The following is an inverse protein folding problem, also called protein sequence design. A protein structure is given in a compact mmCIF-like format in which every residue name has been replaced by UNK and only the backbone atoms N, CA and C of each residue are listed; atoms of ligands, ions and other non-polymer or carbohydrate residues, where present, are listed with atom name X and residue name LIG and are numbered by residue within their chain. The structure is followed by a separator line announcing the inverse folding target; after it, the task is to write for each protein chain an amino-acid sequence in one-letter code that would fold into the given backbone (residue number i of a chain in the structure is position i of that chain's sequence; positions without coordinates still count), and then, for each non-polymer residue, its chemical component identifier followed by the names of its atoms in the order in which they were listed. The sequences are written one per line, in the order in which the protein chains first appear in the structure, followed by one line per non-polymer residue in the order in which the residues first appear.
data_IF_822157260764
#
_entry.id   IF_822157260764
#
_cell.length_a   1.000
_cell.length_b   1.000
_cell.length_c   1.000
_cell.angle_alpha   90.00
_cell.angle_beta   90.00
_cell.angle_gamma   90.00
#
_symmetry.space_group_name_H-M   'P 1'
#
loop_
_entity.id
_entity.type
_entity.pdbx_description
1 polymer ?
#
# COMPACT_ATOMS: atom_id res chain seq x y z
N UNK A 1 84.59 -26.30 -20.89
CA UNK A 1 83.65 -25.59 -20.78
C UNK A 1 81.75 -26.86 -20.51
N UNK A 2 81.76 -26.40 -19.13
CA UNK A 2 80.77 -26.93 -18.78
C UNK A 2 79.58 -26.08 -18.63
N UNK A 3 78.64 -26.59 -19.49
CA UNK A 3 77.54 -25.66 -19.53
C UNK A 3 76.73 -26.18 -18.17
N UNK A 4 75.98 -24.90 -17.48
CA UNK A 4 75.19 -24.85 -16.18
C UNK A 4 73.50 -24.61 -16.93
N UNK A 5 72.86 -25.91 -16.78
CA UNK A 5 71.53 -26.00 -17.51
C UNK A 5 70.67 -25.48 -15.84
N UNK A 6 70.06 -23.90 -16.49
CA UNK A 6 69.22 -23.86 -15.40
C UNK A 6 67.79 -24.32 -15.29
N UNK A 7 67.81 -25.08 -14.26
CA UNK A 7 66.33 -25.66 -13.56
C UNK A 7 65.64 -24.31 -13.37
N UNK A 8 64.42 -24.96 -14.66
CA UNK A 8 63.52 -24.00 -14.36
C UNK A 8 62.04 -24.70 -13.08
N UNK A 9 62.49 -24.14 -11.96
CA UNK A 9 61.63 -24.22 -10.90
C UNK A 9 59.82 -24.36 -11.05
N UNK A 10 59.13 -25.19 -11.66
CA UNK A 10 57.60 -24.55 -12.03
C UNK A 10 57.17 -24.50 -10.35
N UNK A 11 56.36 -23.53 -10.56
CA UNK A 11 55.71 -22.94 -9.34
C UNK A 11 54.52 -24.17 -9.08
N UNK A 12 54.45 -24.76 -7.96
CA UNK A 12 52.64 -25.62 -7.89
C UNK A 12 51.71 -24.85 -7.61
N UNK A 13 51.36 -25.16 -8.82
CA UNK A 13 49.44 -25.01 -9.40
C UNK A 13 48.98 -25.71 -7.78
N UNK A 14 48.82 -24.39 -7.80
CA UNK A 14 47.25 -24.43 -5.85
C UNK A 14 46.08 -24.46 -7.06
N UNK A 15 45.81 -25.89 -6.89
CA UNK A 15 44.39 -26.19 -7.00
C UNK A 15 43.91 -25.58 -5.69
N UNK A 16 42.70 -24.99 -5.87
CA UNK A 16 41.88 -24.70 -4.91
C UNK A 16 41.49 -25.46 -4.66
N UNK A 17 41.94 -26.72 -4.00
CA UNK A 17 40.99 -27.97 -3.51
C UNK A 17 39.88 -27.25 -2.89
N UNK A 18 38.47 -27.63 -3.20
CA UNK A 18 36.97 -27.61 -2.32
C UNK A 18 37.43 -28.33 -0.97
N UNK A 19 38.30 -28.99 -0.84
CA UNK A 19 38.85 -29.97 0.72
C UNK A 19 39.08 -28.98 1.34
N UNK A 20 40.26 -28.02 0.75
CA UNK A 20 40.62 -26.83 2.09
C UNK A 20 39.71 -25.87 2.25
N UNK A 21 38.75 -25.74 1.39
CA UNK A 21 37.65 -24.92 1.47
C UNK A 21 36.62 -25.17 2.51
N UNK A 22 36.48 -26.64 2.41
CA UNK A 22 35.76 -27.35 3.62
C UNK A 22 35.79 -27.54 5.02
N UNK A 23 37.38 -27.88 5.13
CA UNK A 23 38.53 -28.06 6.38
C UNK A 23 38.21 -26.47 6.98
N UNK A 24 38.32 -25.21 6.24
CA UNK A 24 38.52 -24.32 6.79
C UNK A 24 37.31 -23.42 7.18
N UNK A 25 36.13 -24.39 6.56
CA UNK A 25 34.82 -23.88 6.70
C UNK A 25 34.34 -24.28 7.93
N UNK A 26 34.30 -25.66 7.69
CA UNK A 26 34.06 -26.68 9.18
C UNK A 26 34.68 -25.93 10.41
N UNK A 27 35.86 -25.85 10.36
CA UNK A 27 36.84 -25.48 11.52
C UNK A 27 36.22 -23.92 12.13
N UNK A 28 35.42 -23.07 11.00
CA UNK A 28 35.17 -21.67 11.23
C UNK A 28 33.56 -22.06 11.35
N UNK A 29 33.06 -22.68 11.53
CA UNK A 29 31.59 -23.13 11.61
C UNK A 29 30.88 -21.99 12.61
N UNK A 30 31.21 -21.55 13.49
CA UNK A 30 30.59 -21.02 14.55
C UNK A 30 30.44 -19.28 13.64
N UNK A 31 31.69 -18.93 13.00
CA UNK A 31 31.13 -17.90 12.27
C UNK A 31 29.82 -17.95 10.85
N UNK A 32 29.43 -19.03 10.87
CA UNK A 32 28.39 -19.51 9.97
C UNK A 32 27.48 -19.72 10.69
N UNK A 33 27.38 -20.04 12.04
CA UNK A 33 26.48 -20.32 12.90
C UNK A 33 25.55 -18.48 13.32
N UNK A 34 26.70 -17.77 13.41
CA UNK A 34 26.55 -16.55 14.00
C UNK A 34 26.30 -15.29 12.96
N UNK A 35 26.77 -15.82 11.51
CA UNK A 35 26.21 -15.17 10.42
C UNK A 35 24.69 -15.54 10.45
N UNK A 36 24.61 -17.12 10.52
CA UNK A 36 23.23 -16.99 10.70
C UNK A 36 21.85 -16.92 11.34
N UNK A 37 22.41 -16.46 12.91
CA UNK A 37 21.12 -16.11 13.79
C UNK A 37 21.38 -14.37 13.31
N UNK A 38 22.59 -13.78 13.05
CA UNK A 38 22.01 -12.33 12.18
C UNK A 38 21.27 -12.06 11.36
N UNK A 39 21.31 -12.85 10.51
CA UNK A 39 20.18 -13.12 9.28
C UNK A 39 18.61 -13.33 9.79
N UNK A 40 18.83 -14.36 10.78
CA UNK A 40 17.31 -14.60 10.87
C UNK A 40 16.51 -13.45 12.28
N UNK A 41 17.78 -13.11 12.61
CA UNK A 41 17.56 -12.01 13.80
C UNK A 41 16.91 -10.53 12.45
N UNK A 42 17.73 -10.49 11.67
CA UNK A 42 17.45 -9.34 10.81
C UNK A 42 16.00 -9.43 9.90
N UNK A 43 15.54 -10.75 9.21
CA UNK A 43 14.21 -11.28 8.93
C UNK A 43 13.47 -11.32 9.61
N UNK A 44 13.59 -11.64 11.04
CA UNK A 44 12.40 -12.31 12.16
C UNK A 44 11.99 -10.68 12.44
N UNK A 45 12.73 -9.07 12.58
CA UNK A 45 12.53 -7.94 12.88
C UNK A 45 11.72 -7.16 11.56
N UNK A 46 12.31 -7.66 10.34
CA UNK A 46 11.88 -7.48 9.20
C UNK A 46 9.95 -7.89 8.84
N UNK A 47 10.14 -9.07 9.37
CA UNK A 47 8.35 -10.23 9.13
C UNK A 47 7.83 -9.34 10.22
N UNK A 48 8.11 -8.67 11.13
CA UNK A 48 7.37 -8.69 12.37
C UNK A 48 7.22 -6.96 12.43
N UNK A 49 7.65 -5.89 11.32
CA UNK A 49 7.02 -4.70 10.93
C UNK A 49 6.32 -4.63 9.41
N UNK A 50 6.32 -5.56 8.85
CA UNK A 50 5.22 -5.52 7.60
C UNK A 50 4.33 -6.14 7.77
N UNK A 51 3.45 -5.29 7.42
CA UNK A 51 2.14 -5.28 7.24
C UNK A 51 1.60 -6.44 6.22
N UNK A 52 0.81 -7.60 6.83
CA UNK A 52 0.17 -8.05 5.71
C UNK A 52 -0.65 -7.33 4.66
N UNK A 53 -0.25 -7.60 3.36
CA UNK A 53 -0.80 -7.23 2.06
C UNK A 53 -1.93 -7.74 1.36
N UNK A 54 -3.24 -8.09 1.30
CA UNK A 54 -4.22 -8.73 0.79
C UNK A 54 -4.14 -8.24 -0.65
N UNK A 55 -4.12 -8.87 -1.53
CA UNK A 55 -4.68 -8.96 -2.88
C UNK A 55 -5.99 -9.32 -3.20
N UNK A 56 -7.27 -8.62 -3.83
CA UNK A 56 -8.44 -8.83 -4.07
C UNK A 56 -8.70 -8.61 -5.54
N UNK A 57 -8.98 -9.40 -6.38
CA UNK A 57 -9.26 -9.64 -7.69
C UNK A 57 -10.70 -9.54 -7.87
N UNK A 58 -11.29 -8.59 -8.59
CA UNK A 58 -12.65 -8.85 -9.69
C UNK A 58 -13.03 -8.66 -10.85
N UNK A 59 -13.69 -9.35 -11.82
CA UNK A 59 -13.92 -9.26 -12.73
C UNK A 59 -14.99 -8.90 -13.33
N UNK A 60 -15.13 -7.42 -13.96
CA UNK A 60 -16.67 -6.60 -14.42
C UNK A 60 -16.39 -7.37 -16.20
N UNK A 61 -17.79 -7.80 -16.64
CA UNK A 61 -18.16 -8.08 -17.69
C UNK A 61 -18.43 -6.90 -18.44
N UNK A 62 -17.87 -6.16 -19.62
CA UNK A 62 -18.13 -5.27 -19.95
C UNK A 62 -18.70 -5.82 -21.49
N UNK A 63 -20.34 -5.37 -21.21
CA UNK A 63 -21.26 -5.89 -22.53
C UNK A 63 -20.46 -4.51 -23.54
N UNK A 64 -20.43 -5.10 -24.77
CA UNK A 64 -20.25 -4.32 -25.69
C UNK A 64 -21.59 -4.30 -26.70
N UNK A 65 -22.38 -3.31 -26.23
CA UNK A 65 -23.48 -2.95 -27.00
C UNK A 65 -22.85 -2.09 -27.82
N UNK A 66 -21.92 -2.70 -28.57
CA UNK A 66 -22.00 -1.87 -30.32
C UNK A 66 -22.47 -1.58 -30.83
N UNK A 67 -22.76 -0.57 -30.68
CA UNK A 67 -24.19 0.49 -31.19
C UNK A 67 -24.79 -0.09 -32.34
N UNK A 68 -25.65 -1.10 -32.13
CA UNK A 68 -26.99 -1.48 -33.02
C UNK A 68 -27.38 0.11 -33.51
N UNK A 69 -26.79 0.88 -34.08
CA UNK A 69 -27.28 1.52 -35.02
C UNK A 69 -28.82 1.01 -35.76
N UNK A 70 -29.52 0.64 -35.25
CA UNK A 70 -31.17 0.33 -35.48
C UNK A 70 -31.45 1.21 -36.46
N UNK A 71 -31.08 0.78 -37.87
CA UNK A 71 -31.50 1.74 -39.29
C UNK A 71 -31.35 2.26 -39.92
N UNK A 72 -29.79 1.16 -40.33
CA UNK A 72 -29.32 1.22 -41.65
C UNK A 72 -29.03 -0.66 -42.05
N UNK A 73 -29.62 -0.78 -42.82
CA UNK A 73 -29.72 -1.81 -43.53
C UNK A 73 -28.46 -3.13 -44.12
N UNK A 74 -28.99 -3.97 -43.79
CA UNK A 74 -28.74 -5.31 -44.15
C UNK A 74 -27.29 -5.10 -45.93
N UNK A 75 -26.03 -3.95 -45.09
CA UNK A 75 -25.57 -4.12 -46.43
C UNK A 75 -24.25 -4.16 -46.14
N UNK A 76 -23.25 -5.20 -46.98
CA UNK A 76 -22.03 -5.77 -47.07
C UNK A 76 -20.40 -4.87 -46.75
N UNK A 77 -21.78 -3.51 -46.64
CA UNK A 77 -20.43 -2.30 -46.68
C UNK A 77 -20.00 -2.08 -44.85
N UNK A 78 -20.51 -2.44 -43.90
CA UNK A 78 -20.62 -2.77 -42.64
C UNK A 78 -19.69 -3.13 -41.76
N UNK A 79 -19.19 -4.25 -42.23
CA UNK A 79 -18.30 -5.11 -41.74
C UNK A 79 -16.23 -4.13 -42.42
N UNK A 80 -16.91 -3.79 -43.35
CA UNK A 80 -15.39 -2.87 -43.82
C UNK A 80 -15.37 -1.49 -42.75
N UNK A 81 -16.55 -0.80 -42.66
CA UNK A 81 -16.47 0.25 -41.85
C UNK A 81 -16.10 -0.20 -40.32
N UNK A 82 -16.88 -1.18 -40.06
CA UNK A 82 -16.29 -1.72 -38.92
C UNK A 82 -14.69 -2.19 -38.20
N UNK A 83 -14.02 -2.29 -39.87
CA UNK A 83 -12.49 -2.95 -39.69
C UNK A 83 -11.63 -1.55 -39.51
N UNK A 84 -12.19 -0.63 -40.26
CA UNK A 84 -11.85 0.63 -40.54
C UNK A 84 -11.61 1.45 -39.30
N UNK A 85 -13.18 1.37 -38.59
CA UNK A 85 -12.96 2.16 -37.48
C UNK A 85 -12.53 1.70 -35.65
N UNK A 86 -11.91 0.51 -36.17
CA UNK A 86 -11.46 -0.24 -35.00
C UNK A 86 -12.67 -0.61 -33.97
N UNK A 87 -13.32 -0.79 -33.92
CA UNK A 87 -14.73 -0.77 -33.93
C UNK A 87 -15.16 -2.05 -32.67
N UNK A 88 -14.26 -2.55 -31.98
CA UNK A 88 -14.47 -3.82 -30.80
C UNK A 88 -13.41 -3.66 -29.63
N UNK A 89 -11.94 -3.11 -30.04
CA UNK A 89 -10.52 -3.01 -28.82
C UNK A 89 -11.24 -1.52 -28.74
N UNK A 90 -11.09 -0.39 -29.44
CA UNK A 90 -11.24 1.00 -29.00
C UNK A 90 -12.20 0.90 -27.65
N UNK A 91 -13.39 0.28 -27.93
CA UNK A 91 -14.29 1.09 -26.87
C UNK A 91 -14.31 0.22 -25.02
N UNK A 92 -13.06 -0.90 -25.51
CA UNK A 92 -12.80 -1.72 -24.11
C UNK A 92 -11.68 -1.09 -23.94
N UNK A 93 -11.13 -0.46 -24.62
CA UNK A 93 -9.71 0.51 -23.96
C UNK A 93 -10.04 1.64 -23.21
N UNK A 94 -11.35 2.52 -23.98
CA UNK A 94 -11.87 3.35 -23.17
C UNK A 94 -12.71 3.17 -22.09
N UNK A 95 -13.36 1.68 -21.65
CA UNK A 95 -13.90 1.50 -20.56
C UNK A 95 -12.86 0.90 -19.49
N UNK A 96 -11.69 0.66 -19.94
CA UNK A 96 -10.40 0.32 -18.79
C UNK A 96 -9.85 1.58 -18.25
N UNK A 97 -9.69 2.81 -19.36
CA UNK A 97 -9.35 4.17 -19.00
C UNK A 97 -10.62 4.68 -17.77
N UNK A 98 -11.67 4.81 -18.01
CA UNK A 98 -12.81 4.98 -17.43
C UNK A 98 -12.50 4.41 -15.78
N UNK A 99 -12.61 3.30 -15.51
CA UNK A 99 -12.51 2.47 -14.64
C UNK A 99 -10.69 3.05 -13.75
N UNK A 100 -9.73 3.20 -14.38
CA UNK A 100 -8.72 3.76 -14.25
C UNK A 100 -8.66 5.06 -13.75
N UNK A 101 -10.02 5.89 -14.25
CA UNK A 101 -9.90 7.23 -13.97
C UNK A 101 -9.58 7.46 -12.49
N UNK A 102 -9.16 9.09 -12.12
CA UNK A 102 -9.50 9.54 -10.83
C UNK A 102 -10.85 10.07 -10.70
N UNK A 103 -11.58 10.13 -11.44
CA UNK A 103 -13.25 10.88 -11.43
C UNK A 103 -13.83 9.78 -10.43
N UNK A 104 -13.58 8.13 -10.86
CA UNK A 104 -14.38 7.45 -10.79
C UNK A 104 -13.71 6.53 -9.26
N UNK A 105 -12.22 6.67 -9.05
CA UNK A 105 -11.78 6.64 -8.12
C UNK A 105 -11.99 7.51 -6.49
N UNK A 106 -12.51 9.14 -7.24
CA UNK A 106 -12.87 10.05 -6.03
C UNK A 106 -14.22 9.57 -5.80
N UNK A 107 -15.44 9.02 -6.88
CA UNK A 107 -16.43 8.74 -6.47
C UNK A 107 -16.44 7.37 -5.72
N UNK A 108 -15.28 6.46 -6.03
CA UNK A 108 -15.38 5.48 -4.88
C UNK A 108 -15.15 5.86 -3.13
N UNK A 109 -14.20 6.72 -3.30
CA UNK A 109 -13.45 7.85 -2.43
C UNK A 109 -14.90 7.87 -1.16
N UNK A 110 -15.46 8.89 -1.79
CA UNK A 110 -16.74 9.66 -1.21
C UNK A 110 -17.46 8.36 -0.89
N UNK A 111 -18.25 7.33 -1.99
CA UNK A 111 -19.15 6.29 -1.68
C UNK A 111 -18.79 5.61 -0.53
N UNK A 112 -17.57 5.09 -0.20
CA UNK A 112 -17.34 4.32 0.66
C UNK A 112 -16.77 4.51 2.29
N UNK A 113 -16.80 6.10 1.86
CA UNK A 113 -15.99 6.94 3.58
C UNK A 113 -14.70 6.39 3.83
N UNK A 114 -13.96 5.99 2.66
CA UNK A 114 -12.45 5.81 2.91
C UNK A 114 -11.73 6.63 3.14
N UNK A 115 -11.83 7.87 3.29
CA UNK A 115 -11.21 9.32 3.37
C UNK A 115 -9.84 9.04 4.65
N UNK A 116 -11.00 8.29 5.66
CA UNK A 116 -9.54 7.80 6.97
C UNK A 116 -9.54 6.73 6.69
N UNK A 117 -8.08 5.87 7.43
CA UNK A 117 -7.59 5.36 7.45
C UNK A 117 -6.91 4.99 8.70
N UNK A 118 -6.85 3.71 9.11
CA UNK A 118 -6.30 3.78 11.23
C UNK A 118 -5.66 2.98 11.09
N UNK A 119 -4.57 2.99 11.82
CA UNK A 119 -3.10 2.25 12.07
C UNK A 119 -3.27 2.25 13.44
N UNK A 120 -3.40 0.94 14.49
CA UNK A 120 -2.44 0.93 15.46
C UNK A 120 -1.47 0.38 15.99
N UNK A 121 -0.66 1.06 17.24
CA UNK A 121 0.78 0.44 16.68
C UNK A 121 0.37 -0.67 18.32
N UNK A 122 0.74 -1.85 18.06
CA UNK A 122 0.66 -3.08 19.11
C UNK A 122 1.98 -3.13 19.13
N UNK A 123 2.80 -2.82 20.44
CA UNK A 123 4.05 -2.79 20.96
C UNK A 123 4.74 -2.41 20.39
N UNK A 124 6.24 -2.97 20.11
CA UNK A 124 7.21 -1.98 19.49
C UNK A 124 7.35 -2.36 17.96
N UNK A 125 7.06 -2.95 17.72
CA UNK A 125 6.94 -2.75 15.82
C UNK A 125 5.70 -3.32 15.28
N UNK A 126 4.84 -3.65 15.61
CA UNK A 126 3.67 -3.91 14.81
C UNK A 126 2.46 -2.92 14.70
N UNK A 127 2.33 -2.79 13.76
CA UNK A 127 0.59 -1.57 13.05
C UNK A 127 -0.19 -2.42 13.00
N UNK A 128 -0.96 -2.04 13.01
CA UNK A 128 -2.74 -3.31 12.71
C UNK A 128 -3.07 -2.14 11.52
N UNK A 129 -3.96 -2.76 10.86
CA UNK A 129 -5.02 -1.60 10.12
C UNK A 129 -6.26 -2.32 10.50
N UNK A 130 -7.15 -1.46 11.07
CA UNK A 130 -8.42 -1.49 11.58
C UNK A 130 -9.58 -0.91 10.56
N UNK A 131 -9.63 -1.00 9.51
CA UNK A 131 -10.47 -0.93 8.24
C UNK A 131 -11.87 -1.54 9.29
N UNK A 132 -12.89 -0.16 9.37
CA UNK A 132 -14.39 -0.43 9.71
C UNK A 132 -14.21 -0.85 11.35
N UNK A 133 -13.47 -1.44 11.98
CA UNK A 133 -13.19 -1.76 13.75
C UNK A 133 -12.21 -0.90 14.25
N UNK A 134 -11.76 0.25 13.59
CA UNK A 134 -11.61 1.44 14.43
C UNK A 134 -11.96 1.37 15.55
N UNK A 135 -11.23 1.86 17.45
CA UNK A 135 -12.18 2.12 17.99
C UNK A 135 -11.96 3.54 17.80
N UNK A 136 -11.41 4.18 17.47
CA UNK A 136 -11.70 5.70 17.51
C UNK A 136 -11.61 6.37 16.52
N UNK A 137 -12.66 7.06 15.99
CA UNK A 137 -12.90 7.92 14.35
C UNK A 137 -12.61 9.38 14.64
N UNK A 138 -12.07 9.79 13.38
CA UNK A 138 -12.31 11.08 13.04
C UNK A 138 -13.27 11.44 11.84
N UNK A 139 -14.02 12.37 12.05
CA UNK A 139 -14.91 12.75 11.56
C UNK A 139 -15.03 13.93 11.16
N UNK A 140 -15.38 15.00 9.80
CA UNK A 140 -15.56 16.26 9.44
C UNK A 140 -16.62 16.14 8.01
N UNK A 141 -17.26 17.60 8.26
CA UNK A 141 -18.29 17.44 7.16
C UNK A 141 -17.40 17.65 5.73
N UNK A 142 -18.61 16.94 4.90
CA UNK A 142 -18.41 16.58 3.43
C UNK A 142 -17.27 17.14 2.90
N UNK A 143 -17.73 18.73 2.90
CA UNK A 143 -17.62 19.67 2.03
C UNK A 143 -15.67 19.87 2.31
N UNK A 144 -15.36 19.27 3.51
CA UNK A 144 -13.97 19.74 4.09
C UNK A 144 -13.11 18.26 3.35
N UNK A 145 -13.51 17.40 2.82
CA UNK A 145 -13.11 16.52 2.33
C UNK A 145 -12.90 16.57 0.76
N UNK A 146 -13.48 17.50 0.07
CA UNK A 146 -13.36 17.80 -1.34
C UNK A 146 -12.78 18.77 -1.37
N UNK A 147 -12.44 19.68 -0.24
CA UNK A 147 -10.84 21.04 -0.67
C UNK A 147 -9.78 20.63 -0.08
N UNK A 148 -9.58 19.28 0.82
CA UNK A 148 -8.23 19.25 1.50
C UNK A 148 -7.61 18.50 0.27
N UNK A 149 -6.44 19.18 -0.05
CA UNK A 149 -5.58 18.91 -1.14
C UNK A 149 -3.88 18.00 -0.30
N UNK A 150 -4.63 17.92 1.42
CA UNK A 150 -3.31 17.34 2.06
C UNK A 150 -3.50 15.97 2.58
N UNK A 151 -3.08 15.01 2.88
CA UNK A 151 -2.83 14.21 3.69
C UNK A 151 -2.42 14.61 5.26
N UNK A 152 -3.77 14.42 6.24
CA UNK A 152 -3.32 15.16 7.71
C UNK A 152 -2.87 13.88 8.50
N UNK A 153 -1.64 13.27 9.11
CA UNK A 153 -1.74 12.71 10.08
C UNK A 153 -1.90 12.80 11.41
N UNK A 154 -2.93 12.28 11.60
CA UNK A 154 -3.35 12.54 13.44
C UNK A 154 -2.82 11.05 13.81
N UNK A 155 -2.11 11.76 15.28
CA UNK A 155 -1.71 10.78 16.60
C UNK A 155 -2.50 10.84 17.66
N UNK A 156 -3.46 9.77 18.00
CA UNK A 156 -4.32 10.00 18.84
C UNK A 156 -3.74 8.64 19.93
N UNK A 157 -3.59 9.15 21.00
CA UNK A 157 -2.84 8.19 22.56
C UNK A 157 -4.29 8.29 23.38
N UNK A 158 -4.69 7.34 23.86
CA UNK A 158 -5.63 7.48 24.87
C UNK A 158 -4.89 6.32 26.02
N UNK A 159 -4.98 7.10 27.16
CA UNK A 159 -4.25 6.64 28.48
C UNK A 159 -5.30 6.18 29.10
N UNK A 160 -4.93 5.61 29.69
CA UNK A 160 -5.83 4.07 31.04
C UNK A 160 -7.03 5.39 31.62
N UNK A 161 -6.49 6.35 31.80
CA UNK A 161 -7.40 7.45 32.85
C UNK A 161 -8.36 8.00 31.94
N UNK A 162 -8.48 7.43 30.62
CA UNK A 162 -9.52 8.01 29.43
C UNK A 162 -9.24 9.23 29.03
N UNK A 163 -8.33 9.77 29.43
CA UNK A 163 -7.54 11.07 28.66
C UNK A 163 -6.81 10.62 27.78
N UNK A 164 -7.47 11.75 26.22
CA UNK A 164 -7.03 11.43 24.74
C UNK A 164 -5.87 12.15 24.57
N UNK A 165 -4.50 12.26 24.14
CA UNK A 165 -3.53 13.33 23.43
C UNK A 165 -4.31 12.98 21.77
N UNK A 166 -4.01 14.53 20.93
CA UNK A 166 -4.45 14.59 19.69
C UNK A 166 -3.92 15.29 19.39
N UNK A 167 -2.65 14.68 18.28
CA UNK A 167 -1.73 15.41 17.59
C UNK A 167 -1.48 15.64 16.16
N UNK A 168 -1.79 16.68 15.59
CA UNK A 168 -2.14 16.79 13.90
C UNK A 168 -0.57 16.97 13.45
N UNK A 169 -0.09 16.33 12.60
CA UNK A 169 1.47 16.62 12.22
C UNK A 169 1.41 17.13 10.94
N UNK A 170 2.56 18.22 10.91
CA UNK A 170 2.61 19.09 9.64
C UNK A 170 3.45 18.48 9.06
N UNK A 171 4.18 18.03 9.68
CA UNK A 171 6.02 17.15 9.36
C UNK A 171 6.67 16.29 10.30
N UNK A 172 8.10 16.39 10.51
CA UNK A 172 8.51 15.35 11.36
C UNK A 172 8.93 16.68 12.37
N UNK A 173 8.97 17.71 12.56
CA UNK A 173 9.31 19.06 13.95
C UNK A 173 8.22 19.72 14.09
N UNK A 174 7.00 19.87 13.40
CA UNK A 174 6.07 20.75 13.70
C UNK A 174 4.56 20.13 13.40
N UNK A 175 3.78 20.60 14.13
CA UNK A 175 2.36 20.02 14.20
C UNK A 175 1.35 21.61 14.14
N UNK A 176 0.27 20.57 13.41
CA UNK A 176 -1.01 21.79 12.99
C UNK A 176 -1.76 22.07 14.29
N UNK A 177 -1.96 20.95 15.18
CA UNK A 177 -2.85 21.28 16.19
C UNK A 177 -2.13 19.99 17.29
N UNK A 178 -2.10 20.54 18.43
CA UNK A 178 -2.17 19.66 19.56
C UNK A 178 -3.12 19.71 20.21
N UNK A 179 -4.09 18.95 21.37
CA UNK A 179 -4.50 18.83 22.57
C UNK A 179 -3.78 17.85 23.40
N UNK A 180 -4.19 18.15 24.24
CA UNK A 180 -3.86 16.98 25.58
C UNK A 180 -4.67 17.35 26.59
N UNK A 181 -4.86 15.80 27.35
CA UNK A 181 -5.50 15.38 28.46
C UNK A 181 -7.24 15.84 28.14
N UNK A 182 -7.64 15.75 26.80
CA UNK A 182 -8.92 15.96 26.56
C UNK A 182 -9.84 14.67 26.42
N UNK A 183 -11.10 14.76 27.08
CA UNK A 183 -12.07 13.75 26.97
C UNK A 183 -12.82 13.60 25.17
N UNK A 184 -13.04 12.41 25.02
CA UNK A 184 -13.61 12.00 24.17
C UNK A 184 -15.19 12.29 24.19
N UNK A 185 -15.82 12.57 23.32
CA UNK A 185 -15.65 13.36 21.42
C UNK A 185 -15.06 14.90 21.76
N UNK A 186 -13.93 15.18 21.19
CA UNK A 186 -13.17 16.03 21.38
C UNK A 186 -13.00 16.47 20.04
N UNK A 187 -12.99 17.68 19.69
CA UNK A 187 -13.08 18.75 18.65
C UNK A 187 -11.63 19.55 18.21
N UNK A 188 -11.00 19.15 17.32
CA UNK A 188 -9.22 19.59 16.57
C UNK A 188 -9.33 20.47 15.43
N UNK A 189 -8.69 22.02 16.02
CA UNK A 189 -9.14 23.17 15.14
C UNK A 189 -7.80 23.08 13.97
N UNK A 190 -8.24 22.51 12.97
CA UNK A 190 -6.47 22.20 12.05
C UNK A 190 -7.16 24.19 11.33
N UNK A 191 -5.76 24.53 10.54
CA UNK A 191 -5.80 25.59 9.38
C UNK A 191 -6.91 24.87 8.25
N UNK A 192 -7.36 23.74 8.31
CA UNK A 192 -8.16 23.20 7.09
C UNK A 192 -9.26 23.11 7.06
N UNK A 193 -9.35 23.05 8.36
CA UNK A 193 -10.94 23.18 9.47
C UNK A 193 -11.45 22.27 10.79
N UNK A 194 -12.37 22.06 11.11
CA UNK A 194 -12.66 21.42 12.42
C UNK A 194 -13.06 19.89 12.25
N UNK A 195 -12.21 19.03 13.21
CA UNK A 195 -12.32 17.25 12.63
C UNK A 195 -13.19 17.35 14.47
N UNK A 196 -13.80 16.19 14.30
CA UNK A 196 -14.37 15.85 15.91
C UNK A 196 -14.01 14.47 15.93
N UNK A 197 -13.04 13.78 16.92
CA UNK A 197 -12.59 12.79 16.87
C UNK A 197 -13.33 12.12 18.70
N UNK A 198 -14.07 10.98 17.74
CA UNK A 198 -14.92 9.80 18.53
C UNK A 198 -14.59 8.79 18.53
N UNK A 199 -15.23 8.34 20.05
CA UNK A 199 -15.26 6.91 20.70
C UNK A 199 -16.34 6.37 19.18
N UNK A 200 -16.06 4.89 19.28
CA UNK A 200 -16.49 3.68 18.36
C UNK A 200 -17.07 2.75 19.56
N UNK A 201 -18.02 2.11 18.92
CA UNK A 201 -18.77 0.78 19.64
C UNK A 201 -17.29 -0.08 19.89
N UNK A 202 -16.55 -0.17 19.46
CA UNK A 202 -15.05 -1.18 19.36
C UNK A 202 -14.07 -0.20 20.66
N UNK A 203 -14.45 0.81 20.72
CA UNK A 203 -13.76 1.40 22.16
C UNK A 203 -13.83 0.57 23.52
N UNK A 204 -12.88 0.49 23.71
CA UNK A 204 -12.79 -0.13 25.32
C UNK A 204 -12.52 0.61 26.30
N UNK A 205 -13.14 1.23 27.49
CA UNK A 205 -12.59 2.52 28.25
C UNK A 205 -11.42 1.45 29.21
N UNK A 206 -10.73 2.16 30.09
CA UNK A 206 -9.34 1.52 30.38
C UNK A 206 -8.09 0.95 29.70
N UNK A 207 -8.54 0.69 28.37
CA UNK A 207 -7.64 0.32 27.35
C UNK A 207 -6.19 1.74 26.59
N UNK A 208 -5.67 1.42 26.88
CA UNK A 208 -4.27 2.44 25.98
C UNK A 208 -4.54 2.24 24.80
N UNK A 209 -4.69 2.73 23.83
CA UNK A 209 -4.63 2.83 22.73
C UNK A 209 -3.46 3.59 22.07
N UNK A 210 -3.32 4.00 20.88
CA UNK A 210 -1.95 4.37 19.90
C UNK A 210 -2.21 4.46 18.54
N UNK A 211 -3.45 5.14 18.31
CA UNK A 211 -3.56 5.17 17.18
C UNK A 211 -3.32 5.91 16.26
N UNK A 212 -2.83 5.98 15.36
CA UNK A 212 -2.28 7.05 13.80
C UNK A 212 -3.46 7.30 12.67
N UNK A 213 -4.43 7.93 12.69
CA UNK A 213 -5.44 8.02 11.55
C UNK A 213 -4.74 9.25 10.66
N UNK A 214 -4.62 8.76 9.61
CA UNK A 214 -4.62 9.24 8.12
C UNK A 214 -5.73 9.66 7.61
N UNK A 215 -6.06 10.98 7.89
CA UNK A 215 -7.12 12.12 7.13
C UNK A 215 -6.82 12.39 5.61
N UNK A 216 -7.07 12.20 4.53
CA UNK A 216 -6.93 12.80 3.19
C UNK A 216 -8.12 13.36 2.57
N UNK A 217 -7.90 14.40 1.54
CA UNK A 217 -9.42 14.50 0.79
C UNK A 217 -9.52 13.90 -0.15
N UNK A 218 -10.80 14.03 -0.96
CA UNK A 218 -11.46 12.87 -1.89
C UNK A 218 -10.55 12.78 -2.76
N UNK A 219 -9.54 13.93 -3.46
CA UNK A 219 -8.15 13.80 -4.64
C UNK A 219 -6.69 12.85 -3.62
N UNK A 220 -6.61 13.27 -2.73
CA UNK A 220 -5.47 12.36 -2.39
C UNK A 220 -5.53 11.02 -2.26
N UNK A 221 -6.98 10.53 -1.11
CA UNK A 221 -7.65 9.48 -1.17
C UNK A 221 -7.48 8.74 -2.47
N UNK A 222 -7.93 9.43 -3.29
CA UNK A 222 -7.92 8.87 -4.64
C UNK A 222 -7.45 7.99 -5.44
N UNK A 223 -6.02 9.59 -5.67
CA UNK A 223 -4.52 8.78 -6.08
C UNK A 223 -3.82 7.87 -5.26
N UNK A 224 -4.04 7.47 -3.99
CA UNK A 224 -3.58 6.51 -3.50
C UNK A 224 -4.57 5.62 -3.78
N UNK A 225 -5.70 5.30 -3.98
CA UNK A 225 -6.27 4.12 -4.25
C UNK A 225 -6.19 3.81 -5.81
N UNK A 226 -5.71 4.34 -6.70
CA UNK A 226 -5.73 4.30 -8.24
C UNK A 226 -4.35 3.69 -7.93
N UNK A 227 -3.44 4.32 -7.24
CA UNK A 227 -1.74 3.84 -6.85
C UNK A 227 -2.00 2.20 -7.23
N UNK A 228 -2.80 1.82 -5.92
CA UNK A 228 -3.22 0.39 -5.54
C UNK A 228 -3.88 -0.33 -6.60
N UNK A 229 -4.86 -0.13 -7.69
CA UNK A 229 -5.23 -0.73 -8.60
C UNK A 229 -4.82 -1.34 -9.72
N UNK A 230 -5.00 -2.21 -10.34
CA UNK A 230 -4.50 -2.34 -11.70
C UNK A 230 -5.45 -2.59 -11.93
N UNK A 231 -5.44 -2.67 -13.38
CA UNK A 231 -7.19 -2.68 -14.26
C UNK A 231 -6.88 -3.79 -15.79
N UNK A 232 -6.62 -4.63 -15.82
CA UNK A 232 -6.73 -5.36 -17.23
C UNK A 232 -7.21 -6.19 -17.49
N UNK A 233 -7.19 -6.23 -18.99
CA UNK A 233 -8.06 -7.55 -19.58
C UNK A 233 -7.89 -8.85 -19.28
N UNK A 234 -8.82 -9.14 -19.27
CA UNK A 234 -8.50 -10.77 -19.14
C UNK A 234 -8.78 -11.26 -20.39
N UNK A 235 -7.82 -11.66 -21.14
CA UNK A 235 -8.01 -12.60 -22.63
C UNK A 235 -8.91 -13.91 -21.81
N UNK A 236 -9.87 -13.63 -22.73
CA UNK A 236 -11.01 -15.56 -22.76
C UNK A 236 -10.20 -15.83 -23.39
N UNK A 237 -9.32 -17.20 -22.73
CA UNK A 237 -8.71 -18.30 -23.41
C UNK A 237 -9.93 -18.58 -24.01
N UNK A 238 -10.04 -19.21 -25.43
CA UNK A 238 -10.83 -19.86 -25.82
C UNK A 238 -10.44 -21.25 -25.59
N UNK A 239 -10.94 -21.69 -24.68
CA UNK A 239 -11.18 -23.74 -24.57
C UNK A 239 -11.39 -23.70 -26.10
N UNK A 240 -10.29 -24.49 -26.68
CA UNK A 240 -10.51 -25.07 -27.79
C UNK A 240 -11.01 -26.75 -27.58
#
# INVERSE_FOLDING_TARGET
MKSKAKQYTTAPKESLGTSNFLRTAIRHWWLFALSFIFCFGILFLYLRKTLPSYIVSSTVLVDDHSLSFAGIGNSKGNSMLKSVMGGGDVNVFNEIEILASENLAAKTVDALDINCRYYEKTGFLKKEDHYGTSPIIVEAPKELFDTLSVTLPFKIKVNADGKTDITVKKGMFSNYAELKGVELPATVKTPFGLFVVKPTQYFTPKHEYSITASVAGNIPAALELQKDMTVDLKAKKADI
#
